data_IF_991291430155
#
_entry.id   IF_991291430155
#
_cell.length_a   1.000
_cell.length_b   1.000
_cell.length_c   1.000
_cell.angle_alpha   90.00
_cell.angle_beta   90.00
_cell.angle_gamma   90.00
#
_symmetry.space_group_name_H-M   'P 1'
#
loop_
_entity.id
_entity.type
_entity.pdbx_description
1 polymer ?
#
# COMPACT_ATOMS: atom_id res chain seq x y z
N UNK A 1 -17.71 19.89 -5.86
CA UNK A 1 -16.89 18.95 -6.46
C UNK A 1 -17.48 18.03 -7.45
N UNK A 2 -17.47 18.14 -8.82
CA UNK A 2 -18.26 17.06 -9.30
C UNK A 2 -17.35 15.67 -9.31
N UNK A 3 -18.13 14.73 -8.50
CA UNK A 3 -17.41 13.32 -8.63
C UNK A 3 -16.68 13.00 -9.73
N UNK A 4 -15.16 12.63 -10.27
CA UNK A 4 -14.91 12.58 -11.25
C UNK A 4 -15.54 11.30 -11.66
N UNK A 5 -15.59 10.60 -13.23
CA UNK A 5 -16.26 9.12 -13.39
C UNK A 5 -15.13 8.65 -13.16
N UNK A 6 -15.96 7.06 -12.44
CA UNK A 6 -15.14 6.27 -12.26
C UNK A 6 -14.47 5.50 -13.08
N UNK A 7 -14.51 5.64 -14.52
CA UNK A 7 -13.87 5.14 -15.49
C UNK A 7 -12.54 6.17 -16.06
N UNK A 8 -12.05 6.44 -14.84
CA UNK A 8 -10.31 7.37 -14.73
C UNK A 8 -9.51 6.12 -15.07
N UNK A 9 -9.53 6.20 -16.85
CA UNK A 9 -8.29 5.32 -17.17
C UNK A 9 -6.44 5.67 -17.15
N UNK A 10 -6.55 6.71 -16.55
CA UNK A 10 -5.30 6.99 -16.06
C UNK A 10 -4.56 6.45 -14.54
N UNK A 11 -6.17 6.40 -13.86
CA UNK A 11 -5.56 6.03 -12.39
C UNK A 11 -5.77 4.68 -12.46
N UNK A 12 -7.10 4.19 -12.68
CA UNK A 12 -7.16 2.52 -13.22
C UNK A 12 -7.25 2.19 -14.59
N UNK A 13 -6.20 2.25 -15.20
CA UNK A 13 -5.90 1.86 -16.67
C UNK A 13 -7.12 0.31 -16.98
N UNK A 14 -7.25 -0.35 -16.33
CA UNK A 14 -7.80 -1.65 -16.45
C UNK A 14 -8.64 -1.67 -15.70
N UNK A 15 -9.74 -0.66 -15.01
CA UNK A 15 -11.16 -0.60 -14.58
C UNK A 15 -12.03 -0.78 -15.67
N UNK A 16 -12.28 -2.47 -15.58
CA UNK A 16 -13.63 -2.83 -15.84
C UNK A 16 -15.13 -1.99 -15.64
N UNK A 17 -16.28 -2.66 -16.38
CA UNK A 17 -17.57 -2.06 -16.01
C UNK A 17 -18.56 -2.46 -14.29
N UNK A 18 -17.70 -3.92 -14.15
CA UNK A 18 -18.00 -4.43 -13.32
C UNK A 18 -17.15 -3.80 -11.96
N UNK A 19 -15.59 -3.65 -12.04
CA UNK A 19 -15.08 -3.01 -10.94
C UNK A 19 -15.66 -1.70 -10.99
N UNK A 20 -15.60 -0.89 -11.97
CA UNK A 20 -16.77 0.53 -11.72
C UNK A 20 -17.73 0.73 -10.73
N UNK A 21 -18.74 -0.53 -11.47
CA UNK A 21 -20.32 -0.59 -10.83
C UNK A 21 -19.95 -0.86 -9.30
N UNK A 22 -18.98 -1.30 -8.65
CA UNK A 22 -18.67 -1.98 -7.40
C UNK A 22 -18.02 -0.70 -6.70
N UNK A 23 -17.14 0.28 -7.22
CA UNK A 23 -16.55 1.32 -6.90
C UNK A 23 -17.49 2.34 -6.36
N UNK A 24 -18.65 2.75 -7.39
CA UNK A 24 -20.16 3.20 -7.45
C UNK A 24 -20.60 2.88 -6.43
N UNK A 25 -20.89 1.68 -6.47
CA UNK A 25 -22.12 1.03 -4.78
C UNK A 25 -21.46 1.26 -3.55
N UNK A 26 -19.90 0.94 -3.76
CA UNK A 26 -19.35 1.53 -2.17
C UNK A 26 -19.18 2.89 -2.08
N UNK A 27 -19.60 3.60 -3.02
CA UNK A 27 -19.02 5.22 -2.26
C UNK A 27 -20.78 5.98 -2.36
N UNK A 28 -21.34 5.45 -2.90
CA UNK A 28 -22.99 6.13 -3.59
C UNK A 28 -24.05 5.25 -2.05
N UNK A 29 -23.85 4.52 -1.30
CA UNK A 29 -24.66 3.49 -0.28
C UNK A 29 -24.63 4.54 1.56
N UNK A 30 -25.81 4.24 1.48
CA UNK A 30 -25.91 5.06 3.49
C UNK A 30 -24.78 4.72 3.84
N UNK A 31 -24.27 5.57 4.77
CA UNK A 31 -23.12 5.49 6.01
C UNK A 31 -21.95 5.40 4.96
N UNK A 32 -21.69 5.94 3.63
CA UNK A 32 -20.14 6.03 3.25
C UNK A 32 -19.75 7.31 3.48
N UNK A 33 -18.57 7.12 3.85
CA UNK A 33 -17.66 7.92 4.40
C UNK A 33 -17.07 9.16 2.95
N UNK A 34 -16.94 10.33 3.90
CA UNK A 34 -17.15 11.48 2.67
C UNK A 34 -15.18 11.21 2.01
N UNK A 35 -15.72 11.25 0.41
CA UNK A 35 -14.23 10.50 0.00
C UNK A 35 -13.59 12.02 -0.72
N UNK A 36 -12.80 12.11 -0.45
CA UNK A 36 -12.35 13.91 -0.61
C UNK A 36 -11.11 14.01 -1.97
N UNK A 37 -10.48 12.26 -1.97
CA UNK A 37 -9.32 12.59 -3.21
C UNK A 37 -9.61 11.45 -4.13
N UNK A 38 -9.18 11.42 -5.38
CA UNK A 38 -9.06 10.46 -6.26
C UNK A 38 -7.39 9.58 -6.32
N UNK A 39 -7.43 8.53 -6.23
CA UNK A 39 -6.77 7.36 -6.53
C UNK A 39 -6.39 6.28 -6.53
N UNK A 40 -5.90 5.42 -7.80
CA UNK A 40 -6.14 4.45 -8.05
C UNK A 40 -4.58 3.38 -8.27
N UNK A 41 -4.37 2.68 -8.82
CA UNK A 41 -3.12 1.84 -8.75
C UNK A 41 -2.07 2.35 -10.09
N UNK A 42 -2.64 3.16 -11.14
CA UNK A 42 -1.90 3.79 -11.95
C UNK A 42 -0.91 2.92 -13.02
N UNK A 43 -0.99 1.24 -13.16
CA UNK A 43 -0.53 0.70 -13.59
C UNK A 43 -0.96 0.02 -15.25
N UNK A 44 -0.59 -0.13 -15.74
CA UNK A 44 -0.08 -0.21 -17.35
C UNK A 44 -0.60 -1.81 -17.64
N UNK A 45 -1.04 -2.55 -18.34
CA UNK A 45 -1.46 -3.77 -18.66
C UNK A 45 0.01 -4.54 -18.49
N UNK A 46 1.16 -4.05 -19.28
CA UNK A 46 2.69 -5.07 -19.03
C UNK A 46 3.22 -5.16 -17.63
N UNK A 47 2.50 -3.42 -16.81
CA UNK A 47 3.18 -3.61 -15.41
C UNK A 47 2.19 -4.55 -14.65
N UNK A 48 1.19 -4.64 -14.75
CA UNK A 48 0.01 -5.90 -14.28
C UNK A 48 0.64 -7.22 -14.67
N UNK A 49 1.43 -7.51 -15.61
CA UNK A 49 1.63 -8.66 -16.56
C UNK A 49 3.31 -9.37 -15.29
N UNK A 50 3.84 -8.15 -14.97
CA UNK A 50 5.34 -7.97 -14.58
C UNK A 50 4.36 -8.23 -13.22
N UNK A 51 3.72 -7.83 -12.47
CA UNK A 51 3.10 -7.56 -11.12
C UNK A 51 2.63 -9.13 -10.65
N UNK A 52 2.11 -10.01 -11.81
CA UNK A 52 1.57 -11.27 -11.71
C UNK A 52 2.85 -12.25 -11.86
N UNK A 53 4.13 -12.02 -12.65
CA UNK A 53 5.00 -12.74 -12.49
C UNK A 53 5.86 -12.72 -11.25
N UNK A 54 6.04 -11.75 -10.66
CA UNK A 54 6.52 -11.27 -9.63
C UNK A 54 5.98 -12.29 -8.37
N UNK A 55 4.68 -11.55 -8.22
CA UNK A 55 4.05 -12.15 -7.21
C UNK A 55 4.19 -13.88 -7.19
N UNK A 56 3.73 -14.43 -8.40
CA UNK A 56 3.88 -15.78 -8.21
C UNK A 56 5.61 -16.54 -7.90
N UNK A 57 6.24 -15.68 -8.15
CA UNK A 57 7.83 -15.75 -7.72
C UNK A 57 7.74 -15.90 -6.31
N UNK A 58 7.22 -14.86 -5.68
CA UNK A 58 7.78 -14.30 -4.43
C UNK A 58 6.90 -15.23 -3.49
N UNK A 59 5.42 -15.98 -3.65
CA UNK A 59 4.73 -16.77 -3.20
C UNK A 59 5.29 -17.99 -3.22
N UNK A 60 6.26 -18.43 -3.96
CA UNK A 60 6.32 -20.18 -4.47
C UNK A 60 8.17 -20.42 -3.75
N UNK A 61 8.84 -19.18 -3.28
CA UNK A 61 9.89 -18.87 -2.19
C UNK A 61 9.77 -19.69 -1.05
N UNK A 62 10.38 -20.29 -0.72
CA UNK A 62 10.56 -20.99 0.26
C UNK A 62 11.19 -20.21 1.69
N UNK A 63 11.38 -20.04 2.98
CA UNK A 63 11.52 -19.29 3.92
C UNK A 63 13.19 -19.62 3.71
N UNK A 64 13.37 -20.95 3.66
CA UNK A 64 14.91 -21.58 3.60
C UNK A 64 15.77 -20.83 1.87
N UNK A 65 15.08 -20.32 1.08
CA UNK A 65 15.37 -20.03 -0.10
C UNK A 65 16.23 -18.43 0.12
N UNK A 66 16.13 -18.06 1.04
CA UNK A 66 16.23 -16.66 1.26
C UNK A 66 18.12 -16.50 1.95
N UNK A 67 18.39 -17.48 2.40
CA UNK A 67 19.71 -17.74 2.79
C UNK A 67 21.23 -18.16 1.90
N UNK A 68 20.68 -17.89 0.70
CA UNK A 68 21.24 -17.76 -0.63
C UNK A 68 22.23 -16.34 -1.08
N UNK A 69 23.61 -16.73 -1.43
CA UNK A 69 24.14 -15.36 -2.17
C UNK A 69 23.04 -14.42 -2.52
N UNK A 70 23.48 -13.10 -2.19
CA UNK A 70 22.59 -12.16 -2.57
C UNK A 70 22.89 -11.78 -4.71
N UNK A 71 22.65 -12.84 -4.62
CA UNK A 71 23.00 -12.24 -6.41
C UNK A 71 22.60 -11.28 -7.50
N UNK A 72 21.17 -10.96 -6.84
CA UNK A 72 20.43 -9.39 -7.17
C UNK A 72 21.51 -8.55 -7.07
N UNK A 73 22.24 -8.18 -6.05
CA UNK A 73 23.42 -6.85 -5.77
C UNK A 73 23.60 -6.55 -6.70
N UNK A 74 24.86 -7.53 -7.36
CA UNK A 74 25.62 -7.00 -8.56
C UNK A 74 25.08 -6.26 -9.67
N UNK A 75 23.76 -7.15 -10.85
CA UNK A 75 22.97 -6.39 -11.51
C UNK A 75 22.45 -5.37 -11.08
N UNK A 76 22.08 -5.18 -9.84
CA UNK A 76 21.23 -3.89 -9.59
C UNK A 76 22.18 -2.58 -9.28
N UNK A 77 23.08 -2.81 -8.55
CA UNK A 77 24.23 -1.75 -8.68
C UNK A 77 24.69 -1.44 -10.10
N UNK A 78 25.17 -2.21 -11.10
CA UNK A 78 24.94 -2.13 -12.29
C UNK A 78 24.42 -1.44 -12.70
N UNK A 79 22.80 -1.52 -12.53
CA UNK A 79 21.74 -0.42 -13.42
C UNK A 79 21.95 0.75 -12.73
N UNK A 80 22.05 0.80 -11.41
CA UNK A 80 22.41 2.31 -10.58
C UNK A 80 23.57 3.14 -11.13
N UNK A 81 24.23 2.73 -11.43
CA UNK A 81 25.64 3.42 -12.16
C UNK A 81 25.76 3.79 -13.63
N UNK A 82 24.36 2.69 -13.81
CA UNK A 82 24.21 3.19 -15.73
C UNK A 82 23.35 4.54 -15.87
N UNK A 83 22.02 4.10 -15.03
CA UNK A 83 21.04 4.94 -15.26
C UNK A 83 20.84 6.10 -14.08
N UNK A 84 21.10 5.78 -12.95
CA UNK A 84 21.03 6.82 -11.94
C UNK A 84 21.64 7.70 -11.73
N UNK A 85 21.52 9.48 -12.16
CA UNK A 85 22.40 10.30 -11.97
C UNK A 85 23.33 10.64 -10.25
N UNK A 86 22.99 10.44 -9.58
CA UNK A 86 23.94 10.90 -8.42
C UNK A 86 24.59 9.24 -8.12
N UNK A 87 24.44 7.88 -9.06
CA UNK A 87 25.62 6.98 -8.58
C UNK A 87 26.56 7.06 -10.26
N UNK A 88 25.99 7.78 -11.23
CA UNK A 88 26.71 7.85 -12.40
C UNK A 88 28.00 8.49 -12.38
N UNK A 89 28.74 9.74 -11.23
CA UNK A 89 29.54 10.28 -10.87
C UNK A 89 30.76 9.42 -9.89
N UNK A 90 30.32 8.10 -9.51
CA UNK A 90 30.89 7.05 -8.55
C UNK A 90 31.95 6.43 -9.50
N UNK A 91 33.60 6.19 -9.13
CA UNK A 91 33.93 5.71 -9.95
C UNK A 91 33.82 4.32 -9.98
N UNK A 92 33.44 3.58 -11.30
CA UNK A 92 33.38 2.03 -11.77
C UNK A 92 34.17 1.26 -11.32
N UNK A 93 35.49 1.82 -11.13
CA UNK A 93 36.36 0.69 -9.95
C UNK A 93 35.61 0.18 -8.61
N UNK A 94 34.86 0.50 -8.06
CA UNK A 94 34.09 -0.08 -7.23
C UNK A 94 33.53 -1.03 -7.58
N UNK A 95 33.94 -2.10 -6.78
CA UNK A 95 33.27 -3.47 -6.98
C UNK A 95 32.93 -4.10 -5.93
N UNK A 96 32.65 -3.86 -4.82
CA UNK A 96 31.56 -4.16 -3.64
C UNK A 96 30.97 -3.52 -3.51
N UNK A 97 30.24 -4.22 -2.80
CA UNK A 97 28.72 -3.58 -2.15
C UNK A 97 28.84 -2.39 -0.77
N UNK A 98 29.93 -2.56 -0.11
CA UNK A 98 29.90 -2.36 0.89
C UNK A 98 31.01 -1.02 1.07
N UNK A 99 31.74 -0.93 -0.51
CA UNK A 99 32.48 0.41 -0.68
C UNK A 99 31.18 1.62 -1.58
N UNK A 100 30.57 1.40 -1.67
CA UNK A 100 29.48 2.28 -2.18
C UNK A 100 29.26 3.09 -1.30
N UNK A 101 29.29 4.90 -1.43
CA UNK A 101 28.98 5.51 -0.45
C UNK A 101 27.42 4.90 0.27
N UNK A 102 26.73 5.39 1.59
CA UNK A 102 25.64 5.53 2.14
C UNK A 102 24.71 7.00 2.14
N UNK A 103 23.77 6.72 1.51
CA UNK A 103 22.55 7.97 1.29
C UNK A 103 22.43 8.56 2.48
N UNK A 104 21.89 9.64 2.92
CA UNK A 104 20.69 9.96 3.98
C UNK A 104 19.85 10.97 3.76
N UNK A 105 19.23 11.56 4.39
CA UNK A 105 18.19 12.26 3.82
C UNK A 105 18.30 13.70 3.49
N UNK A 106 19.86 14.33 3.73
CA UNK A 106 20.39 15.63 3.13
C UNK A 106 20.66 15.03 1.84
N UNK A 107 21.29 14.18 1.21
CA UNK A 107 21.40 13.47 -0.25
C UNK A 107 20.11 14.05 -1.22
N UNK A 108 18.86 13.50 -0.82
CA UNK A 108 17.63 13.44 -1.16
C UNK A 108 17.13 14.51 -1.33
N UNK A 109 17.49 15.52 -0.21
CA UNK A 109 16.76 17.04 -0.12
C UNK A 109 17.37 18.17 -0.71
N UNK A 110 18.53 17.90 -1.44
CA UNK A 110 19.69 18.34 -2.28
C UNK A 110 19.33 18.46 -3.55
N UNK A 111 18.73 17.29 -4.51
CA UNK A 111 18.03 16.78 -5.12
C UNK A 111 17.38 15.73 -5.53
N UNK A 112 16.25 15.65 -5.30
CA UNK A 112 15.57 14.01 -5.31
C UNK A 112 15.57 13.27 -6.90
N UNK A 113 15.56 14.28 -7.67
CA UNK A 113 15.48 14.38 -9.28
C UNK A 113 16.77 12.84 -9.71
N UNK A 114 17.80 13.28 -8.62
CA UNK A 114 19.45 12.74 -9.46
C UNK A 114 19.10 11.38 -8.74
N UNK A 115 17.67 10.46 -7.64
CA UNK A 115 18.06 9.44 -7.49
C UNK A 115 16.65 8.86 -8.26
N UNK A 116 16.34 9.41 -9.55
CA UNK A 116 15.73 9.27 -10.33
C UNK A 116 16.15 8.43 -11.84
N UNK A 117 16.28 6.99 -11.97
CA UNK A 117 16.72 6.42 -13.44
C UNK A 117 16.61 7.72 -14.60
N UNK A 118 17.48 7.48 -15.39
CA UNK A 118 17.11 8.41 -16.54
C UNK A 118 16.32 7.95 -17.92
N UNK A 119 15.66 6.87 -17.41
CA UNK A 119 15.36 5.82 -18.73
C UNK A 119 13.63 5.96 -18.15
N UNK A 120 13.43 6.69 -16.77
CA UNK A 120 12.00 6.77 -16.36
C UNK A 120 11.05 8.25 -16.54
N UNK A 121 10.22 7.95 -17.64
CA UNK A 121 9.24 9.26 -17.52
C UNK A 121 8.99 9.85 -15.93
N UNK A 122 9.27 11.01 -15.88
CA UNK A 122 8.83 11.55 -14.31
C UNK A 122 7.38 11.62 -14.57
N UNK A 123 6.61 11.85 -15.65
CA UNK A 123 4.87 12.01 -15.54
C UNK A 123 4.80 10.32 -14.86
N UNK A 124 5.65 9.65 -14.99
CA UNK A 124 4.87 8.24 -14.04
C UNK A 124 5.54 8.00 -12.48
N UNK A 125 6.35 9.10 -12.37
CA UNK A 125 6.95 8.97 -10.64
C UNK A 125 6.00 9.80 -9.80
N UNK A 126 5.11 8.83 -8.55
CA UNK A 126 4.49 9.04 -7.56
C UNK A 126 5.55 9.73 -6.71
N UNK A 127 5.49 11.09 -6.14
CA UNK A 127 5.88 12.04 -5.08
C UNK A 127 5.32 11.64 -4.03
N UNK A 128 6.12 10.95 -3.03
CA UNK A 128 5.31 10.59 -1.14
C UNK A 128 5.66 11.66 -0.62
N UNK A 129 5.30 12.11 0.44
CA UNK A 129 5.98 12.87 1.42
C UNK A 129 6.02 12.06 2.94
N UNK A 130 7.10 12.13 3.84
CA UNK A 130 7.21 11.65 5.25
C UNK A 130 5.94 12.45 6.11
N UNK A 131 5.95 11.58 6.77
CA UNK A 131 5.36 12.62 8.01
C UNK A 131 6.02 13.41 8.71
N UNK A 132 7.45 13.48 8.53
CA UNK A 132 8.53 14.92 8.78
C UNK A 132 8.47 14.61 10.38
N UNK A 133 8.64 13.96 11.63
CA UNK A 133 8.15 13.43 13.39
C UNK A 133 9.21 14.18 13.36
N UNK A 134 10.68 14.24 12.75
CA UNK A 134 11.63 15.46 12.95
C UNK A 134 11.92 16.37 12.53
N UNK A 135 10.87 17.24 12.19
CA UNK A 135 10.50 18.39 11.54
C UNK A 135 10.73 18.98 10.03
N UNK A 136 11.19 18.00 9.28
CA UNK A 136 11.18 18.28 7.83
C UNK A 136 10.51 17.10 7.33
N UNK A 137 9.93 17.12 6.57
CA UNK A 137 9.28 16.52 5.20
C UNK A 137 10.23 15.97 4.35
N UNK A 138 10.52 14.68 3.98
CA UNK A 138 10.84 14.27 2.67
C UNK A 138 10.32 13.78 1.41
N UNK A 139 10.45 14.32 0.63
CA UNK A 139 9.51 13.53 -0.65
C UNK A 139 10.61 12.63 -1.05
N UNK A 140 9.88 11.44 -1.19
CA UNK A 140 10.58 9.95 -2.16
C UNK A 140 9.73 9.77 -3.14
N UNK A 141 10.64 10.10 -4.17
CA UNK A 141 9.74 9.21 -5.46
C UNK A 141 9.81 7.96 -5.59
N UNK A 142 9.20 7.47 -6.29
CA UNK A 142 8.16 6.18 -6.20
C UNK A 142 7.68 5.49 -7.67
N UNK A 143 8.08 4.84 -8.11
CA UNK A 143 7.11 4.17 -9.38
C UNK A 143 6.25 3.31 -9.15
N UNK A 144 5.03 3.45 -9.16
CA UNK A 144 3.23 2.98 -9.17
C UNK A 144 3.98 1.38 -8.74
N UNK A 145 4.87 0.59 -9.83
CA UNK A 145 4.99 -1.12 -9.86
C UNK A 145 6.22 -1.21 -8.77
N UNK A 146 6.44 0.12 -8.02
CA UNK A 146 6.54 -0.34 -6.61
C UNK A 146 6.21 -0.65 -5.38
N UNK A 147 5.32 0.55 -5.38
CA UNK A 147 4.48 0.33 -4.43
C UNK A 147 3.31 -0.84 -4.57
N UNK A 148 3.38 -1.45 -6.04
CA UNK A 148 2.39 -2.55 -6.40
C UNK A 148 2.79 -3.84 -5.69
N UNK A 149 4.53 -3.80 -5.92
CA UNK A 149 4.90 -5.11 -5.59
C UNK A 149 5.09 -5.52 -3.69
N UNK A 150 4.86 -4.68 -2.74
CA UNK A 150 4.65 -4.95 -1.72
C UNK A 150 3.02 -5.70 -1.62
N UNK A 151 2.10 -5.42 -2.25
CA UNK A 151 1.13 -6.61 -2.57
C UNK A 151 1.36 -7.88 -2.38
N UNK A 152 2.68 -8.60 -2.84
CA UNK A 152 3.04 -9.35 -3.24
C UNK A 152 3.85 -10.23 -1.87
N UNK A 153 4.43 -9.02 -1.27
CA UNK A 153 4.86 -9.51 0.12
C UNK A 153 3.69 -9.70 1.02
N UNK A 154 2.48 -8.85 0.98
CA UNK A 154 1.50 -8.48 2.01
C UNK A 154 1.00 -9.96 1.57
N UNK A 155 0.59 -10.60 0.24
CA UNK A 155 0.18 -11.63 0.28
C UNK A 155 1.11 -12.94 0.42
N UNK A 156 1.85 -13.52 0.41
CA UNK A 156 2.63 -14.05 1.17
C UNK A 156 3.09 -14.33 2.60
N UNK A 157 2.68 -12.97 3.55
CA UNK A 157 2.98 -12.97 4.66
C UNK A 157 0.91 -13.54 5.40
N UNK A 158 0.29 -12.76 4.36
CA UNK A 158 -0.68 -14.07 4.52
C UNK A 158 -1.09 -15.35 4.71
N UNK A 159 -0.14 -15.40 3.75
CA UNK A 159 -0.56 -17.24 3.57
C UNK A 159 0.24 -18.20 4.53
N UNK A 160 1.87 -17.32 4.96
CA UNK A 160 2.20 -17.66 6.03
C UNK A 160 1.35 -17.85 7.72
N UNK A 161 0.48 -16.96 7.89
CA UNK A 161 -0.34 -17.39 8.93
C UNK A 161 -1.91 -17.44 8.58
N UNK A 162 -1.79 -18.67 7.28
CA UNK A 162 -2.92 -19.82 6.75
C UNK A 162 -4.48 -18.79 6.09
N UNK A 163 -3.62 -17.28 5.42
CA UNK A 163 -4.88 -16.60 5.03
C UNK A 163 -4.76 -16.41 3.22
N UNK A 164 -5.62 -17.07 3.11
CA UNK A 164 -5.33 -17.12 1.47
C UNK A 164 -6.56 -16.01 0.85
N UNK A 165 -5.95 -15.49 0.17
CA UNK A 165 -6.31 -14.18 -0.64
C UNK A 165 -7.56 -14.53 -1.68
N UNK A 166 -6.98 -15.84 -1.88
CA UNK A 166 -8.18 -16.66 -3.30
C UNK A 166 -9.04 -16.65 -2.67
N UNK A 167 -9.62 -16.84 -1.36
CA UNK A 167 -10.60 -17.42 -0.28
C UNK A 167 -11.49 -16.29 -0.11
N UNK A 168 -11.00 -14.73 -0.65
CA UNK A 168 -11.69 -13.36 -0.71
C UNK A 168 -13.04 -13.51 -0.97
N UNK A 169 -13.96 -12.60 -0.64
CA UNK A 169 -15.65 -12.98 -1.12
C UNK A 169 -16.36 -11.98 -0.89
N UNK A 170 -16.10 -10.62 -0.09
CA UNK A 170 -16.58 -9.38 0.15
C UNK A 170 -15.85 -8.92 -1.70
N UNK A 171 -16.68 -7.67 -1.81
CA UNK A 171 -16.59 -6.60 -2.49
C UNK A 171 -15.30 -5.08 -2.26
N UNK A 172 -15.65 -5.45 -1.37
CA UNK A 172 -14.23 -4.94 -0.58
C UNK A 172 -13.41 -5.66 0.15
N UNK A 173 -12.37 -5.75 -0.93
CA UNK A 173 -11.50 -6.31 -0.34
C UNK A 173 -10.74 -5.58 1.13
N UNK A 174 -10.14 -4.82 0.61
CA UNK A 174 -9.00 -3.65 2.07
C UNK A 174 -9.64 -2.58 2.35
N UNK A 175 -9.73 -2.36 3.18
CA UNK A 175 -9.21 -1.07 4.40
C UNK A 175 -8.19 -0.54 4.59
N UNK A 176 -7.46 0.43 3.91
CA UNK A 176 -6.77 1.23 4.72
C UNK A 176 -7.13 2.18 5.22
N UNK A 177 -6.83 1.85 6.53
CA UNK A 177 -7.34 2.78 8.02
C UNK A 177 -6.72 3.92 7.81
N UNK A 178 -6.70 5.31 8.31
CA UNK A 178 -6.40 6.06 8.81
C UNK A 178 -7.27 7.03 9.95
N UNK A 179 -6.58 7.73 11.12
CA UNK A 179 -7.12 8.41 11.95
C UNK A 179 -6.58 9.92 11.86
N UNK A 180 -7.07 10.77 11.40
CA UNK A 180 -6.36 12.17 11.11
C UNK A 180 -7.76 12.92 11.21
N UNK A 181 -6.85 14.83 11.79
CA UNK A 181 -7.93 15.73 10.94
C UNK A 181 -8.29 15.86 9.71
N UNK A 182 -7.14 15.49 9.06
CA UNK A 182 -7.42 15.65 7.58
C UNK A 182 -6.41 14.26 7.13
N UNK A 183 -7.17 13.71 6.34
CA UNK A 183 -6.65 12.38 5.88
C UNK A 183 -7.00 12.31 4.21
N UNK A 184 -6.24 11.88 3.58
CA UNK A 184 -6.27 10.95 2.05
C UNK A 184 -7.23 10.16 2.44
N UNK A 185 -8.32 10.20 1.42
CA UNK A 185 -9.57 9.13 1.40
C UNK A 185 -10.06 9.18 -0.17
N UNK A 186 -9.58 7.66 -0.53
CA UNK A 186 -10.04 7.87 -1.94
C UNK A 186 -10.92 6.17 -2.21
N UNK A 187 -11.27 5.81 -3.04
CA UNK A 187 -12.02 4.56 -3.79
C UNK A 187 -11.30 4.29 -5.23
N UNK A 188 -10.59 3.05 -4.87
CA UNK A 188 -9.58 2.37 -5.76
C UNK A 188 -10.17 0.72 -6.03
N UNK A 189 -9.62 0.24 -6.69
CA UNK A 189 -9.33 -1.35 -6.90
C UNK A 189 -7.78 -1.83 -6.73
N UNK A 190 -8.10 -3.28 -6.21
CA UNK A 190 -6.85 -4.05 -6.10
C UNK A 190 -6.82 -4.79 -7.46
N UNK A 191 -6.14 -4.64 -7.99
CA UNK A 191 -5.81 -5.28 -9.71
C UNK A 191 -5.37 -6.90 -9.01
N UNK A 192 -4.38 -7.05 -7.97
CA UNK A 192 -3.68 -8.51 -7.53
C UNK A 192 -4.97 -8.85 -6.52
N UNK A 193 -6.15 -8.49 -6.60
CA UNK A 193 -7.17 -8.94 -5.79
C UNK A 193 -8.34 -9.06 -6.77
N UNK A 194 -8.19 -9.43 -7.75
CA UNK A 194 -9.08 -9.48 -9.17
C UNK A 194 -9.78 -8.72 -9.09
N UNK A 195 -9.47 -7.04 -9.05
CA UNK A 195 -10.17 -5.88 -9.38
C UNK A 195 -11.01 -5.74 -8.01
N UNK A 196 -10.91 -6.62 -6.81
CA UNK A 196 -11.86 -5.76 -5.87
C UNK A 196 -11.53 -4.39 -5.32
N UNK A 197 -12.45 -3.85 -4.55
CA UNK A 197 -12.22 -2.72 -4.03
C UNK A 197 -10.80 -2.44 -2.57
N UNK A 198 -10.66 -1.41 -2.87
CA UNK A 198 -9.56 -0.85 -2.02
C UNK A 198 -10.36 0.46 -1.81
N UNK A 199 -10.09 0.81 -0.50
CA UNK A 199 -10.56 1.86 0.57
C UNK A 199 -9.54 2.28 0.85
N UNK A 200 -9.03 3.85 0.92
CA UNK A 200 -8.31 4.43 1.98
C UNK A 200 -9.63 5.54 2.63
N UNK A 201 -9.78 5.06 4.05
CA UNK A 201 -10.85 5.76 4.84
C UNK A 201 -10.15 6.36 6.56
N UNK A 202 -10.93 7.66 6.78
CA UNK A 202 -10.79 8.29 7.64
C UNK A 202 -11.48 7.95 8.44
N UNK A 203 -11.11 6.76 9.83
CA UNK A 203 -12.29 6.94 10.72
C UNK A 203 -12.84 7.82 11.44
N UNK A 204 -11.73 9.48 11.63
CA UNK A 204 -12.38 10.55 12.29
C UNK A 204 -13.29 11.21 11.78
N UNK A 205 -14.23 11.09 13.15
CA UNK A 205 -15.64 11.46 12.67
C UNK A 205 -16.26 12.83 11.80
N UNK A 206 -15.29 13.98 11.25
CA UNK A 206 -15.60 14.55 10.57
C UNK A 206 -15.55 14.19 9.10
N UNK A 207 -15.11 13.18 8.80
CA UNK A 207 -15.27 12.33 7.97
C UNK A 207 -16.16 11.38 8.07
N UNK A 208 -17.55 11.18 8.28
CA UNK A 208 -19.13 10.76 7.92
C UNK A 208 -20.02 11.33 8.58
N UNK A 209 -21.10 11.15 8.28
CA UNK A 209 -22.18 11.81 8.10
C UNK A 209 -22.68 12.05 9.87
N UNK A 210 -22.62 10.46 10.51
CA UNK A 210 -22.86 10.28 11.48
C UNK A 210 -21.68 9.46 12.37
N UNK A 211 -21.49 9.62 13.44
CA UNK A 211 -20.38 8.88 14.26
C UNK A 211 -20.73 7.31 14.34
N UNK A 212 -21.77 6.86 14.02
CA UNK A 212 -22.34 5.41 14.19
C UNK A 212 -22.32 5.21 12.32
N UNK A 213 -22.19 6.12 11.35
CA UNK A 213 -21.87 5.48 9.83
C UNK A 213 -20.60 4.73 9.61
N UNK A 214 -20.00 5.23 10.73
CA UNK A 214 -18.58 3.89 10.78
C UNK A 214 -18.48 2.77 10.79
N UNK A 215 -19.51 2.19 11.98
CA UNK A 215 -19.44 0.99 12.28
C UNK A 215 -20.72 0.26 11.14
N UNK A 216 -21.82 0.92 10.95
CA UNK A 216 -22.64 0.36 9.89
C UNK A 216 -21.89 0.09 8.63
N UNK A 217 -20.87 1.11 8.12
CA UNK A 217 -20.35 1.01 6.65
C UNK A 217 -19.52 -0.37 6.84
N UNK A 218 -18.59 -0.70 7.58
CA UNK A 218 -17.81 -1.72 8.13
C UNK A 218 -18.91 -3.36 7.90
N UNK A 219 -19.88 -2.91 8.86
CA UNK A 219 -20.74 -3.79 8.71
C UNK A 219 -21.49 -4.47 7.89
N UNK A 220 -21.97 -3.20 6.88
CA UNK A 220 -22.42 -3.74 5.51
C UNK A 220 -21.35 -3.86 4.78
N UNK A 221 -20.23 -3.78 4.53
CA UNK A 221 -19.33 -3.67 3.57
C UNK A 221 -18.79 -5.00 4.02
N UNK A 222 -18.33 -5.25 5.28
CA UNK A 222 -17.24 -6.49 5.20
C UNK A 222 -16.00 -7.01 5.02
N UNK A 223 -14.82 -5.96 5.14
CA UNK A 223 -14.32 -6.01 4.19
C UNK A 223 -13.06 -7.47 4.68
N UNK A 224 -12.49 -7.69 3.22
CA UNK A 224 -11.67 -9.10 3.84
C UNK A 224 -10.42 -8.87 4.83
N UNK A 225 -9.83 -7.56 4.55
CA UNK A 225 -8.60 -7.46 4.71
C UNK A 225 -9.02 -5.67 6.05
N UNK A 226 -8.40 -5.11 6.89
CA UNK A 226 -8.35 -4.27 7.08
C UNK A 226 -6.67 -3.92 7.53
N UNK A 227 -6.35 -2.96 7.02
CA UNK A 227 -4.60 -2.00 7.27
C UNK A 227 -4.46 -0.64 7.33
N UNK A 228 -3.64 -0.52 8.70
CA UNK A 228 -3.14 0.96 8.88
C UNK A 228 -2.45 0.52 9.94
N UNK A 229 -1.96 1.96 10.14
CA UNK A 229 -1.13 2.11 11.46
C UNK A 229 -1.46 1.99 12.92
N UNK A 230 -0.56 1.18 13.85
CA UNK A 230 -1.25 1.23 15.34
C UNK A 230 -1.97 2.06 15.53
N UNK A 231 -2.17 3.69 15.43
CA UNK A 231 -2.80 4.45 16.10
C UNK A 231 -4.09 4.06 15.53
N UNK A 232 -3.95 3.85 14.33
CA UNK A 232 -5.30 4.32 13.41
C UNK A 232 -6.06 2.92 13.98
N UNK A 233 -5.26 1.91 13.81
CA UNK A 233 -6.40 0.70 14.60
C UNK A 233 -6.63 0.47 15.89
N UNK A 234 -5.96 1.29 16.73
CA UNK A 234 -6.35 1.23 17.79
C UNK A 234 -7.44 2.41 18.03
N UNK A 235 -7.68 3.48 17.36
CA UNK A 235 -8.91 4.01 17.07
C UNK A 235 -9.86 3.37 16.41
N UNK A 236 -9.80 2.79 15.51
CA UNK A 236 -10.56 1.34 15.08
C UNK A 236 -10.86 0.96 15.94
N UNK A 237 -10.10 0.47 16.87
CA UNK A 237 -10.57 -0.58 17.77
C UNK A 237 -11.95 -0.05 18.86
N UNK A 238 -11.98 1.51 19.00
CA UNK A 238 -13.20 2.09 19.37
C UNK A 238 -14.52 1.79 18.89
N UNK A 239 -14.41 1.45 17.53
CA UNK A 239 -15.87 1.22 16.86
C UNK A 239 -16.17 -0.03 17.30
N UNK A 240 -17.42 0.09 17.28
CA UNK A 240 -18.12 -1.42 18.41
C UNK A 240 -18.71 -2.14 17.05
N UNK A 241 -18.29 -2.12 15.83
CA UNK A 241 -18.66 -2.97 14.65
C UNK A 241 -18.30 -4.12 15.06
N UNK A 242 -19.15 -4.90 14.02
CA UNK A 242 -19.70 -6.84 14.57
C UNK A 242 -18.29 -7.68 13.47
N UNK A 243 -18.38 -7.02 12.46
CA UNK A 243 -17.74 -7.78 11.17
C UNK A 243 -16.49 -8.42 12.24
N UNK A 244 -15.80 -9.35 11.49
CA UNK A 244 -14.28 -9.87 11.53
C UNK A 244 -13.83 -10.23 10.29
N UNK A 245 -12.47 -8.99 10.00
CA UNK A 245 -11.80 -9.69 8.79
C UNK A 245 -11.27 -10.85 8.83
N UNK A 246 -10.52 -11.08 7.37
CA UNK A 246 -10.10 -12.35 7.42
C UNK A 246 -8.32 -12.14 8.33
N UNK A 247 -7.13 -10.83 8.29
CA UNK A 247 -6.47 -10.33 8.96
C UNK A 247 -6.42 -9.01 9.18
N UNK A 248 -5.92 -8.13 10.01
CA UNK A 248 -5.28 -6.86 10.00
C UNK A 248 -3.90 -6.86 9.88
N UNK A 249 -3.83 -5.77 9.36
CA UNK A 249 -2.32 -5.59 8.85
C UNK A 249 -2.06 -4.46 9.45
N UNK A 250 -0.87 -4.11 10.23
CA UNK A 250 -0.11 -3.35 11.21
C UNK A 250 1.10 -3.32 10.14
N UNK A 251 1.35 -1.91 9.67
CA UNK A 251 2.02 -1.15 8.82
C UNK A 251 2.59 0.09 9.66
N UNK A 252 3.96 0.72 8.97
CA UNK A 252 4.50 1.90 9.07
C UNK A 252 5.22 2.18 10.44
N UNK A 253 4.86 1.57 11.50
CA UNK A 253 5.22 1.91 13.11
C UNK A 253 5.11 0.18 13.30
N UNK A 254 5.75 0.32 14.89
CA UNK A 254 6.12 -0.39 15.42
C UNK A 254 5.46 -0.96 16.33
N UNK A 255 4.20 -2.45 16.36
CA UNK A 255 3.35 -3.08 16.92
C UNK A 255 3.97 -3.27 18.03
N UNK A 256 3.04 -2.80 19.25
CA UNK A 256 3.72 -3.23 20.58
C UNK A 256 2.84 -4.47 20.69
N UNK A 257 3.62 -5.09 21.78
CA UNK A 257 2.65 -6.78 21.95
C UNK A 257 1.43 -6.19 22.52
N UNK A 258 1.46 -5.66 23.45
CA UNK A 258 0.04 -5.08 24.24
C UNK A 258 -1.26 -5.18 23.26
N UNK A 259 -0.59 -4.64 22.42
CA UNK A 259 -2.25 -3.54 21.28
C UNK A 259 -2.11 -4.93 20.13
N UNK A 260 -1.13 -5.43 20.06
CA UNK A 260 -1.30 -6.87 19.20
C UNK A 260 -2.48 -8.30 20.07
N UNK A 261 -2.25 -7.86 21.43
CA UNK A 261 -2.84 -8.60 22.21
C UNK A 261 -4.19 -8.53 22.35
N UNK A 262 -4.85 -7.25 22.33
CA UNK A 262 -5.71 -6.56 22.51
C UNK A 262 -6.70 -6.61 21.19
N UNK A 263 -6.33 -6.91 19.80
CA UNK A 263 -6.80 -6.34 18.31
C UNK A 263 -6.82 -8.16 18.60
N UNK A 264 -6.04 -9.32 18.38
CA UNK A 264 -6.32 -10.68 18.73
C UNK A 264 -7.34 -11.19 19.55
N UNK A 265 -7.60 -10.64 20.39
CA UNK A 265 -8.70 -10.64 21.26
C UNK A 265 -10.05 -10.24 21.00
N UNK A 266 -10.08 -8.91 20.52
CA UNK A 266 -11.10 -8.78 19.57
C UNK A 266 -11.96 -8.95 18.25
N UNK A 267 -10.59 -9.01 17.46
CA UNK A 267 -11.68 -9.29 16.46
C UNK A 267 -11.52 -10.81 15.86
N UNK A 268 -10.31 -11.84 16.56
CA UNK A 268 -10.43 -13.39 16.43
C UNK A 268 -9.75 -13.49 15.24
N UNK A 269 -8.97 -12.47 14.61
CA UNK A 269 -7.99 -12.95 13.16
C UNK A 269 -7.11 -12.65 13.46
N UNK A 270 -6.15 -13.47 12.74
CA UNK A 270 -4.25 -12.97 12.84
C UNK A 270 -3.89 -11.48 12.34
N UNK A 271 -2.88 -11.03 13.19
CA UNK A 271 -2.51 -9.30 13.07
C UNK A 271 -1.14 -9.87 12.94
N UNK A 272 -0.76 -9.43 11.55
CA UNK A 272 0.97 -8.93 10.97
C UNK A 272 1.07 -7.69 10.90
N UNK A 273 2.15 -7.54 11.36
CA UNK A 273 2.96 -6.62 11.82
C UNK A 273 3.98 -6.82 10.63
N UNK A 274 3.90 -5.50 9.49
CA UNK A 274 4.84 -5.44 8.56
C UNK A 274 5.63 -4.39 8.43
N UNK A 275 6.75 -4.62 8.53
CA UNK A 275 7.77 -3.36 8.73
C UNK A 275 7.52 -3.12 6.61
N UNK A 276 7.23 -1.84 6.43
CA UNK A 276 7.29 -1.22 4.77
C UNK A 276 7.83 0.20 4.88
#
# INVERSE_FOLDING_TARGET
MQAAPWNDYERMPNLDESGSARLKHLVDQPHAPIFRNQSGHHLAQHELDELGHFTREETNLNASACAGENKWIDPFLGKCLESVPFYKHYDKSVQRFEDYPTIDRSDLSVSITDFVPDHLPLDRIIAYETSGTTGHALTIPSHPIVAARYSAYHKKALLWNYVDTGEFRSDLAVILAGFQESCFTYASVSPYLNNKALLKLNFHPNDWGSPDDRELYIDLNKPDLISGDPISLSELSMIPFRHRPKAILSTSMTLLKAVRDDFESRYKCPILDLYS
#
